data_IF_691644888892
#
_entry.id   IF_691644888892
#
_cell.length_a   1.000
_cell.length_b   1.000
_cell.length_c   1.000
_cell.angle_alpha   90.00
_cell.angle_beta   90.00
_cell.angle_gamma   90.00
#
_symmetry.space_group_name_H-M   'P 1'
#
loop_
_entity.id
_entity.type
_entity.pdbx_description
1 polymer ?
#
# COMPACT_ATOMS: atom_id res chain seq x y z
N UNK A 1 -11.55 -0.89 30.06
CA UNK A 1 -11.89 -1.22 28.76
C UNK A 1 -10.78 -0.59 27.94
N UNK A 2 -10.53 -1.29 26.89
CA UNK A 2 -9.15 -1.28 25.71
C UNK A 2 -9.62 -1.76 24.71
N UNK A 3 -10.56 0.03 24.52
CA UNK A 3 -11.03 0.56 23.31
C UNK A 3 -10.08 1.43 22.56
N UNK A 4 -9.36 1.83 23.09
CA UNK A 4 -7.80 3.28 22.54
C UNK A 4 -7.29 2.49 21.19
N UNK A 5 -6.81 1.03 21.22
CA UNK A 5 -6.00 0.71 20.30
C UNK A 5 -7.02 0.06 19.00
N UNK A 6 -8.18 -0.34 19.34
CA UNK A 6 -8.85 -0.34 18.25
C UNK A 6 -9.38 0.71 17.33
N UNK A 7 -9.41 1.80 18.06
CA UNK A 7 -10.27 3.43 17.58
C UNK A 7 -8.90 3.38 16.79
N UNK A 8 -7.30 3.00 16.94
CA UNK A 8 -6.29 4.13 16.66
C UNK A 8 -5.75 2.61 15.16
N UNK A 9 -6.49 1.02 15.52
CA UNK A 9 -6.22 0.60 14.64
C UNK A 9 -7.39 0.80 13.09
N UNK A 10 -8.39 1.16 13.40
CA UNK A 10 -9.42 1.45 12.47
C UNK A 10 -9.04 2.93 11.83
N UNK A 11 -8.40 3.70 12.48
CA UNK A 11 -7.92 5.40 11.84
C UNK A 11 -7.09 5.09 10.65
N UNK A 12 -5.83 4.04 11.60
CA UNK A 12 -4.01 3.80 10.54
C UNK A 12 -5.02 3.17 9.35
N UNK A 13 -5.74 2.17 9.45
CA UNK A 13 -6.21 1.28 8.42
C UNK A 13 -7.23 1.79 7.43
N UNK A 14 -7.80 2.77 7.28
CA UNK A 14 -8.23 3.87 6.96
C UNK A 14 -7.47 4.27 5.83
N UNK A 15 -6.10 5.47 6.86
CA UNK A 15 -5.14 5.91 6.44
C UNK A 15 -4.37 4.74 5.26
N UNK A 16 -3.75 3.92 5.60
CA UNK A 16 -3.51 3.03 4.79
C UNK A 16 -4.13 2.77 3.17
N UNK A 17 -5.10 2.14 3.63
CA UNK A 17 -6.20 2.15 2.32
C UNK A 17 -6.53 3.14 1.62
N UNK A 18 -6.43 4.44 2.42
CA UNK A 18 -6.37 5.68 1.17
C UNK A 18 -4.90 6.02 0.53
N UNK A 19 -4.00 5.69 1.60
CA UNK A 19 -2.77 5.80 0.87
C UNK A 19 -1.73 5.18 -0.10
N UNK A 20 -2.69 3.53 0.24
CA UNK A 20 -2.32 2.78 -0.98
C UNK A 20 -2.87 2.67 -2.56
N UNK A 21 -4.37 3.21 -2.46
CA UNK A 21 -5.23 3.53 -3.70
C UNK A 21 -4.99 5.23 -4.07
N UNK A 22 -4.20 6.33 -3.54
CA UNK A 22 -3.42 7.13 -3.95
C UNK A 22 -1.89 6.58 -4.60
N UNK A 23 -1.60 5.75 -4.40
CA UNK A 23 -0.12 5.28 -5.11
C UNK A 23 -0.60 4.62 -6.26
N UNK A 24 -1.66 3.96 -6.12
CA UNK A 24 -2.10 3.41 -7.61
C UNK A 24 -2.99 4.22 -8.35
N UNK A 25 -3.29 5.53 -7.83
CA UNK A 25 -3.63 6.43 -9.22
C UNK A 25 -2.49 6.98 -9.32
N UNK A 26 -1.73 7.40 -8.73
CA UNK A 26 -0.59 8.57 -8.96
C UNK A 26 0.78 7.65 -9.93
N UNK A 27 0.45 6.16 -9.84
CA UNK A 27 1.31 5.30 -10.87
C UNK A 27 0.79 5.22 -12.05
N UNK A 28 -0.55 4.90 -11.87
CA UNK A 28 -1.54 5.47 -13.29
C UNK A 28 -1.64 6.88 -14.38
N UNK A 29 -1.24 7.80 -12.92
CA UNK A 29 -1.57 8.62 -13.53
C UNK A 29 0.34 9.22 -14.21
N UNK A 30 1.27 8.73 -13.34
CA UNK A 30 2.89 8.50 -13.82
C UNK A 30 2.99 7.84 -15.09
N UNK A 31 2.22 6.69 -15.04
CA UNK A 31 2.64 5.71 -16.01
C UNK A 31 1.99 5.91 -17.48
N UNK A 32 1.77 6.85 -17.78
CA UNK A 32 0.99 7.01 -19.62
C UNK A 32 1.96 7.71 -20.43
N UNK A 33 3.61 7.39 -20.12
CA UNK A 33 4.24 7.87 -21.15
C UNK A 33 6.33 7.28 -21.20
N UNK A 34 6.27 5.66 -21.14
CA UNK A 34 6.84 5.04 -21.72
C UNK A 34 6.89 4.16 -22.98
N UNK A 35 5.87 4.26 -23.60
CA UNK A 35 5.19 3.43 -24.85
C UNK A 35 5.77 4.11 -25.86
N UNK A 36 7.05 4.71 -26.14
CA UNK A 36 7.69 5.37 -27.33
C UNK A 36 7.37 4.53 -28.25
N UNK A 37 6.86 5.06 -29.21
CA UNK A 37 6.09 4.43 -31.31
C UNK A 37 4.92 3.71 -30.87
N UNK A 38 4.41 5.01 -31.75
CA UNK A 38 2.94 4.59 -32.97
C UNK A 38 1.90 5.51 -32.99
N UNK A 39 1.85 6.35 -33.37
CA UNK A 39 0.93 7.25 -34.45
C UNK A 39 -0.41 7.07 -33.91
N UNK A 40 -0.46 9.00 -33.40
CA UNK A 40 -2.09 9.66 -33.67
C UNK A 40 -3.02 8.68 -33.59
N UNK A 41 -4.26 9.10 -33.10
CA UNK A 41 -5.28 8.60 -32.93
C UNK A 41 -6.35 8.15 -31.63
N UNK A 42 -5.43 8.00 -30.68
CA UNK A 42 -6.30 7.32 -29.54
C UNK A 42 -6.48 8.09 -27.98
N UNK A 43 -6.77 9.37 -28.19
CA UNK A 43 -6.82 10.03 -27.11
C UNK A 43 -7.65 9.70 -26.10
N UNK A 44 -8.94 9.33 -26.46
CA UNK A 44 -10.09 8.38 -25.85
C UNK A 44 -9.88 7.48 -25.42
N UNK A 45 -9.14 6.60 -26.21
CA UNK A 45 -9.14 5.37 -25.40
C UNK A 45 -7.99 5.39 -24.08
N UNK A 46 -6.73 6.44 -24.47
CA UNK A 46 -5.92 6.42 -23.10
C UNK A 46 -6.92 7.05 -22.45
N UNK A 47 -7.45 7.87 -22.05
CA UNK A 47 -8.26 8.73 -20.95
C UNK A 47 -9.47 7.27 -20.47
N UNK A 48 -9.83 6.66 -21.67
CA UNK A 48 -11.04 5.71 -20.45
C UNK A 48 -10.14 4.49 -20.19
N UNK A 49 -8.98 4.43 -20.67
CA UNK A 49 -8.02 3.17 -19.62
C UNK A 49 -7.41 3.72 -18.22
N UNK A 50 -6.92 5.24 -18.03
CA UNK A 50 -6.57 5.77 -17.00
C UNK A 50 -7.98 6.23 -15.89
N UNK A 51 -9.12 6.36 -16.39
CA UNK A 51 -9.83 6.01 -15.87
C UNK A 51 -10.69 4.89 -15.22
N UNK A 52 -10.47 3.88 -16.14
CA UNK A 52 -10.62 2.74 -15.71
C UNK A 52 -9.30 2.24 -14.54
N UNK A 53 -8.46 2.39 -14.66
CA UNK A 53 -7.38 2.34 -13.61
C UNK A 53 -7.64 3.28 -12.27
N UNK A 54 -8.04 4.40 -12.71
CA UNK A 54 -8.87 5.12 -11.43
C UNK A 54 -10.01 4.60 -10.96
N UNK A 55 -10.61 4.28 -11.35
CA UNK A 55 -11.79 3.52 -10.82
C UNK A 55 -11.83 2.24 -10.14
N UNK A 56 -10.97 1.69 -10.76
CA UNK A 56 -10.04 0.35 -10.00
C UNK A 56 -9.28 0.09 -8.87
N UNK A 57 -8.74 1.29 -9.03
CA UNK A 57 -8.01 1.71 -7.72
C UNK A 57 -9.01 2.26 -6.44
N UNK A 58 -10.11 2.72 -6.60
CA UNK A 58 -10.98 3.18 -5.63
C UNK A 58 -11.54 1.80 -5.27
N UNK A 59 -12.31 1.22 -6.17
CA UNK A 59 -12.95 -0.26 -6.23
C UNK A 59 -11.97 -1.26 -4.81
N UNK A 60 -10.53 -0.62 -5.05
CA UNK A 60 -10.06 -1.69 -3.97
C UNK A 60 -9.64 -0.91 -2.32
N UNK A 61 -9.68 0.16 -2.16
CA UNK A 61 -10.06 0.97 -0.83
C UNK A 61 -10.67 -0.07 0.03
N UNK A 62 -11.59 -0.71 0.00
CA UNK A 62 -12.01 -1.17 1.17
C UNK A 62 -11.66 -2.57 1.21
N UNK A 63 -10.98 -3.08 0.39
CA UNK A 63 -10.35 -4.05 0.35
C UNK A 63 -8.79 -4.34 1.04
N UNK A 64 -8.00 -3.28 0.98
CA UNK A 64 -6.68 -2.23 1.50
C UNK A 64 -7.09 -2.55 2.93
N UNK A 65 -8.35 -1.78 3.12
CA UNK A 65 -8.89 -1.41 4.73
C UNK A 65 -8.97 -2.85 5.55
N UNK A 66 -9.74 -3.40 5.17
CA UNK A 66 -10.04 -4.60 5.29
C UNK A 66 -8.64 -5.74 5.78
N UNK A 67 -7.89 -5.73 4.58
CA UNK A 67 -6.20 -6.32 4.98
C UNK A 67 -5.52 -5.66 6.04
N UNK A 68 -5.37 -4.04 6.37
CA UNK A 68 -5.16 -3.61 7.20
C UNK A 68 -5.64 -3.77 8.82
N UNK A 69 -6.78 -3.56 8.56
CA UNK A 69 -7.45 -4.08 9.66
C UNK A 69 -7.73 -5.65 10.12
N UNK A 70 -6.67 -6.58 9.44
CA UNK A 70 -6.43 -7.96 9.59
C UNK A 70 -5.18 -8.20 10.02
N UNK A 71 -4.51 -7.24 9.12
CA UNK A 71 -2.97 -7.84 9.65
C UNK A 71 -2.69 -6.58 11.28
N UNK A 72 -3.64 -5.78 11.71
CA UNK A 72 -3.69 -5.70 13.10
C UNK A 72 -3.69 -6.58 14.01
N UNK A 73 -4.86 -7.62 13.26
CA UNK A 73 -5.57 -8.65 14.62
C UNK A 73 -4.21 -9.94 14.08
N UNK A 74 -3.13 -9.93 13.34
CA UNK A 74 -2.20 -10.72 13.47
C UNK A 74 -1.37 -9.61 14.14
N UNK A 75 -0.76 -10.04 14.96
CA UNK A 75 0.82 -9.59 15.32
C UNK A 75 1.74 -9.79 14.79
N UNK A 76 2.36 -8.65 14.13
CA UNK A 76 3.47 -8.32 13.17
C UNK A 76 4.20 -9.29 13.56
N UNK A 77 4.61 -10.19 12.34
CA UNK A 77 5.60 -11.88 12.94
C UNK A 77 6.77 -11.52 13.69
N UNK A 78 6.51 -12.10 14.96
CA UNK A 78 7.43 -12.21 16.03
C UNK A 78 9.09 -12.49 15.48
N UNK A 79 8.60 -13.43 14.26
CA UNK A 79 10.11 -13.80 13.64
C UNK A 79 11.24 -11.94 12.55
N UNK A 80 10.31 -11.09 12.87
CA UNK A 80 11.25 -10.04 12.71
C UNK A 80 11.70 -9.15 13.57
N UNK A 81 11.37 -9.59 14.61
CA UNK A 81 12.32 -8.99 15.78
C UNK A 81 13.30 -10.10 16.36
N UNK A 82 13.24 -11.51 16.12
CA UNK A 82 13.80 -12.42 16.18
C UNK A 82 15.26 -11.80 15.35
N UNK A 83 15.33 -11.56 14.49
CA UNK A 83 16.25 -11.11 13.54
C UNK A 83 17.16 -9.75 13.71
N UNK A 84 16.42 -9.12 14.41
CA UNK A 84 17.44 -7.78 15.46
C UNK A 84 17.70 -7.84 16.15
N UNK A 85 17.81 -9.09 17.37
CA UNK A 85 18.64 -9.28 18.29
C UNK A 85 19.33 -10.18 18.03
N UNK A 86 19.70 -10.73 16.92
CA UNK A 86 20.75 -12.13 16.75
C UNK A 86 21.92 -10.49 16.37
N UNK A 87 21.40 -9.60 15.27
CA UNK A 87 21.97 -9.19 14.80
C UNK A 87 22.74 -7.96 15.68
N UNK A 88 22.56 -7.43 17.08
CA UNK A 88 23.19 -6.73 17.73
C UNK A 88 23.74 -7.42 18.95
N UNK A 89 23.59 -8.81 19.08
CA UNK A 89 24.25 -9.48 19.74
C UNK A 89 26.15 -9.64 18.93
N UNK A 90 26.17 -10.07 18.22
CA UNK A 90 27.79 -10.54 17.35
C UNK A 90 28.42 -9.11 17.10
N UNK A 91 28.06 -7.90 17.35
CA UNK A 91 28.59 -6.25 17.37
C UNK A 91 28.94 -5.82 18.82
N UNK A 92 28.63 -6.82 19.76
CA UNK A 92 29.51 -5.95 21.27
C UNK A 92 30.12 -7.32 21.84
N UNK A 93 30.75 -8.27 20.80
CA UNK A 93 31.67 -9.52 21.24
C UNK A 93 32.84 -8.75 20.68
N UNK A 94 33.16 -7.91 19.74
CA UNK A 94 34.51 -7.56 19.08
C UNK A 94 35.18 -6.43 19.77
N UNK A 95 34.85 -5.43 21.13
CA UNK A 95 36.07 -4.75 21.47
C UNK A 95 36.53 -6.12 22.58
#
# INVERSE_FOLDING_TARGET
>A
MKLLPRIQAEGGAEWLARTATQCLIDEARLSPKTRSGGQSGNGAHHDLTLALMERSAHSLTPTFQALALQSWQRPADIALQTDRRATSAAKASSR
#
